data_IF_159129626584
#
_entry.id   IF_159129626584
#
_cell.length_a   1.000
_cell.length_b   1.000
_cell.length_c   1.000
_cell.angle_alpha   90.00
_cell.angle_beta   90.00
_cell.angle_gamma   90.00
#
_symmetry.space_group_name_H-M   'P 1'
#
loop_
_entity.id
_entity.type
_entity.pdbx_description
1 polymer ?
#
# COMPACT_ATOMS: atom_id res chain seq x y z
N UNK A 1 8.83 -10.29 -12.48
CA UNK A 1 7.77 -10.78 -12.86
C UNK A 1 6.71 -9.57 -13.20
N UNK A 2 6.18 -9.51 -14.68
CA UNK A 2 6.08 -8.13 -14.89
C UNK A 2 4.38 -8.23 -15.17
N UNK A 3 3.99 -8.00 -14.09
CA UNK A 3 2.36 -7.71 -14.01
C UNK A 3 2.17 -6.14 -13.58
N UNK A 4 1.35 -5.48 -14.84
CA UNK A 4 0.92 -4.31 -14.73
C UNK A 4 -0.56 -4.29 -13.48
N UNK A 5 -0.55 -4.10 -12.01
CA UNK A 5 -1.55 -4.08 -11.70
C UNK A 5 -2.49 -2.82 -12.43
N UNK A 6 -3.58 -2.99 -12.93
CA UNK A 6 -4.52 -2.51 -13.57
C UNK A 6 -5.30 -1.46 -12.41
N UNK A 7 -4.01 -0.62 -11.34
CA UNK A 7 -4.73 0.15 -10.40
C UNK A 7 -5.87 1.23 -10.73
N UNK A 8 -6.75 1.25 -10.90
CA UNK A 8 -7.69 1.99 -10.94
C UNK A 8 -7.59 3.68 -11.21
N UNK A 9 -7.30 4.25 -12.53
CA UNK A 9 -8.02 5.33 -12.53
C UNK A 9 -9.38 5.13 -12.72
N UNK A 10 -9.82 6.36 -11.20
CA UNK A 10 -11.27 6.21 -11.53
C UNK A 10 -12.14 6.67 -12.47
N UNK A 11 -11.79 6.65 -13.39
CA UNK A 11 -12.46 6.92 -15.32
C UNK A 11 -11.91 5.68 -16.01
N UNK A 12 -13.03 5.11 -16.70
CA UNK A 12 -13.27 4.14 -17.96
C UNK A 12 -12.23 4.06 -19.02
N UNK A 13 -11.38 2.57 -17.74
CA UNK A 13 -10.27 2.20 -18.49
C UNK A 13 -11.13 0.73 -19.22
N UNK A 14 -10.94 0.69 -20.56
CA UNK A 14 -11.19 -0.46 -21.42
C UNK A 14 -10.08 -1.60 -21.83
N UNK A 15 -8.82 -1.44 -21.44
CA UNK A 15 -8.21 -1.57 -21.20
C UNK A 15 -6.60 -1.13 -20.11
N UNK A 16 -5.71 -2.18 -19.71
CA UNK A 16 -4.98 -1.87 -18.93
C UNK A 16 -3.92 -0.64 -19.21
N UNK A 17 -4.25 -0.03 -20.11
CA UNK A 17 -3.46 1.41 -20.57
C UNK A 17 -4.45 2.31 -20.92
N UNK A 18 -4.09 3.64 -20.44
CA UNK A 18 -4.96 4.55 -20.14
C UNK A 18 -5.29 5.25 -21.70
N UNK A 19 -6.55 5.68 -22.38
CA UNK A 19 -6.82 6.13 -23.50
C UNK A 19 -5.74 7.37 -24.07
N UNK A 20 -4.98 7.01 -25.40
CA UNK A 20 -3.65 7.33 -26.13
C UNK A 20 -2.61 6.87 -25.80
N UNK A 21 -2.11 5.99 -25.04
CA UNK A 21 -0.72 5.30 -24.58
C UNK A 21 -0.77 4.06 -25.57
N UNK A 22 -1.75 3.49 -25.96
CA UNK A 22 -1.89 2.40 -26.73
C UNK A 22 -0.55 2.02 -28.01
N UNK A 23 -0.15 2.73 -28.34
CA UNK A 23 1.46 2.76 -29.18
C UNK A 23 2.24 2.72 -28.50
N UNK A 24 2.55 2.95 -26.63
CA UNK A 24 3.51 2.82 -26.12
C UNK A 24 4.34 1.51 -26.18
N UNK A 25 5.50 0.99 -26.48
CA UNK A 25 6.37 -0.44 -26.49
C UNK A 25 6.40 -0.46 -24.69
N UNK A 26 6.53 -1.87 -24.37
CA UNK A 26 7.20 -2.35 -23.37
C UNK A 26 8.37 -2.12 -23.38
N UNK A 27 9.27 -2.25 -22.18
CA UNK A 27 9.21 -2.18 -21.15
C UNK A 27 9.34 -1.79 -20.05
N UNK A 28 8.50 -0.10 -19.84
CA UNK A 28 8.60 0.84 -19.02
C UNK A 28 7.54 -0.01 -18.02
N UNK A 29 7.67 0.41 -16.74
CA UNK A 29 6.67 0.55 -15.87
C UNK A 29 5.71 1.16 -15.73
N UNK A 30 4.30 0.23 -15.47
CA UNK A 30 2.93 0.49 -15.30
C UNK A 30 2.41 2.09 -15.33
N UNK A 31 1.90 2.90 -16.16
CA UNK A 31 2.01 4.14 -15.46
C UNK A 31 0.98 4.49 -14.29
N UNK A 32 0.63 3.70 -13.80
CA UNK A 32 -0.67 3.39 -12.68
C UNK A 32 -0.44 2.88 -11.57
N UNK A 33 1.05 2.27 -11.47
CA UNK A 33 1.51 1.74 -10.30
C UNK A 33 1.88 2.18 -9.34
N UNK A 34 1.34 3.44 -9.18
CA UNK A 34 1.81 5.03 -8.64
C UNK A 34 1.24 4.74 -7.29
N UNK A 35 1.15 3.50 -6.17
CA UNK A 35 0.34 3.77 -4.88
C UNK A 35 1.33 3.32 -3.94
N UNK A 36 2.10 2.00 -4.53
CA UNK A 36 2.68 1.60 -3.67
C UNK A 36 4.34 0.49 -4.69
N UNK A 37 5.55 0.15 -4.06
CA UNK A 37 6.54 -0.12 -4.55
C UNK A 37 5.84 -1.83 -4.48
N UNK A 38 5.33 -2.37 -5.86
CA UNK A 38 4.59 -3.62 -5.04
C UNK A 38 6.05 -5.05 -5.00
N UNK A 39 7.54 -4.62 -6.02
CA UNK A 39 8.07 -5.37 -5.50
C UNK A 39 9.01 -5.15 -4.35
N UNK A 40 9.18 -3.86 -3.39
CA UNK A 40 9.73 -3.97 -1.99
C UNK A 40 8.04 -4.55 -1.09
N UNK A 41 6.63 -4.38 -1.37
CA UNK A 41 5.76 -5.02 -0.74
C UNK A 41 6.00 -6.55 -0.77
N UNK A 42 6.66 -6.84 -1.80
CA UNK A 42 6.25 -8.53 -1.85
C UNK A 42 7.59 -9.03 -1.37
N UNK A 43 8.81 -8.03 -1.67
CA UNK A 43 10.19 -8.40 -1.43
C UNK A 43 10.68 -8.57 0.13
N UNK A 44 9.98 -8.03 1.19
CA UNK A 44 9.82 -7.17 2.10
C UNK A 44 10.46 -8.56 3.07
N UNK A 45 11.30 -8.09 4.59
CA UNK A 45 11.50 -9.58 5.93
C UNK A 45 10.31 -9.63 6.67
N UNK A 46 9.06 -8.66 6.36
CA UNK A 46 8.13 -9.23 7.70
C UNK A 46 7.70 -10.16 7.56
N UNK A 47 7.92 -11.15 6.12
CA UNK A 47 7.15 -12.44 6.01
C UNK A 47 5.89 -12.57 5.84
N UNK A 48 5.16 -12.09 5.87
CA UNK A 48 3.76 -11.51 5.73
C UNK A 48 3.33 -11.90 4.06
N UNK A 49 2.59 -12.97 3.67
CA UNK A 49 2.59 -13.16 2.44
C UNK A 49 0.56 -12.63 2.03
N UNK A 50 1.07 -11.94 1.44
CA UNK A 50 -0.47 -11.46 0.50
C UNK A 50 -1.31 -11.68 -0.08
N UNK A 51 -2.51 -12.18 0.08
CA UNK A 51 -3.36 -13.08 -1.08
C UNK A 51 -4.10 -12.08 -1.56
N UNK A 52 -4.33 -12.48 -3.00
CA UNK A 52 -5.03 -11.95 -4.10
C UNK A 52 -6.77 -11.76 -3.24
N UNK A 53 -7.56 -10.81 -3.66
CA UNK A 53 -8.94 -10.04 -2.94
C UNK A 53 -10.18 -11.51 -3.48
N UNK A 54 -10.02 -12.24 -4.20
CA UNK A 54 -10.54 -13.67 -4.92
C UNK A 54 -10.34 -14.41 -3.87
N UNK A 55 -9.63 -14.59 -3.14
CA UNK A 55 -9.17 -15.64 -2.21
C UNK A 55 -10.33 -16.96 -1.69
N UNK A 56 -11.17 -16.28 -0.30
CA UNK A 56 -11.89 -16.37 0.28
C UNK A 56 -12.95 -16.59 -1.09
N UNK A 57 -12.95 -16.59 -2.14
CA UNK A 57 -14.20 -16.70 -3.12
C UNK A 57 -13.72 -18.32 -3.73
N UNK A 58 -12.65 -18.65 -3.44
CA UNK A 58 -11.78 -19.63 -4.25
C UNK A 58 -11.99 -20.96 -3.83
N UNK A 59 -12.58 -21.71 -4.76
CA UNK A 59 -13.35 -23.17 -4.39
C UNK A 59 -11.94 -24.29 -3.61
N UNK A 60 -11.06 -23.65 -3.91
CA UNK A 60 -9.48 -24.11 -3.51
C UNK A 60 -9.39 -23.89 -2.03
N UNK A 61 -10.55 -22.97 -1.78
CA UNK A 61 -9.83 -22.76 -0.01
C UNK A 61 -10.35 -23.11 0.80
N UNK A 62 -9.92 -23.81 1.69
CA UNK A 62 -10.82 -25.26 2.31
C UNK A 62 -11.89 -24.78 3.41
N UNK A 63 -12.95 -24.94 3.42
CA UNK A 63 -14.32 -24.19 3.91
C UNK A 63 -13.71 -24.53 5.57
N UNK A 64 -12.92 -24.90 6.19
CA UNK A 64 -12.70 -24.93 7.32
C UNK A 64 -11.72 -23.25 8.02
N UNK A 65 -10.85 -23.06 6.46
CA UNK A 65 -10.24 -21.90 6.65
C UNK A 65 -11.27 -20.13 6.13
N UNK A 66 -12.31 -20.68 5.32
CA UNK A 66 -13.41 -19.96 4.09
C UNK A 66 -14.22 -19.47 5.29
N UNK A 67 -14.90 -20.39 5.88
CA UNK A 67 -16.19 -20.20 6.70
C UNK A 67 -15.54 -19.64 8.47
N UNK A 68 -14.23 -20.34 8.83
CA UNK A 68 -14.09 -19.59 10.32
C UNK A 68 -13.45 -18.19 10.45
N UNK A 69 -14.27 -17.68 10.38
CA UNK A 69 -13.94 -15.89 10.23
C UNK A 69 -14.41 -15.34 11.80
N UNK A 70 -13.51 -14.70 12.29
CA UNK A 70 -13.91 -14.21 13.77
C UNK A 70 -13.93 -12.21 13.45
N UNK A 71 -14.38 -11.73 13.53
CA UNK A 71 -14.78 -10.06 13.51
C UNK A 71 -13.93 -9.45 14.69
N UNK A 72 -12.92 -8.47 15.01
CA UNK A 72 -12.70 -8.38 16.13
C UNK A 72 -12.34 -6.84 15.95
N UNK A 73 -12.98 -6.29 16.90
CA UNK A 73 -12.76 -4.21 16.96
C UNK A 73 -11.58 -4.32 17.69
N UNK A 74 -10.69 -3.40 17.47
CA UNK A 74 -9.34 -3.29 18.16
C UNK A 74 -9.50 -1.63 18.96
N UNK A 75 -8.62 -1.93 20.11
CA UNK A 75 -9.53 -0.29 21.08
C UNK A 75 -8.79 0.54 20.28
N UNK A 76 -9.78 1.44 20.75
CA UNK A 76 -9.59 3.17 19.88
C UNK A 76 -7.79 3.68 20.43
N UNK A 77 -6.96 2.94 20.91
CA UNK A 77 -5.59 3.74 21.41
C UNK A 77 -4.77 2.66 20.68
N UNK A 78 -3.63 3.09 20.37
CA UNK A 78 -2.62 2.26 19.97
C UNK A 78 -2.11 1.28 20.78
N UNK A 79 -1.88 -0.21 20.53
CA UNK A 79 -1.18 -0.76 21.15
C UNK A 79 0.17 -1.66 20.93
N UNK A 80 1.35 -2.13 21.17
CA UNK A 80 2.39 -2.62 21.05
C UNK A 80 2.10 -4.33 20.48
N UNK A 81 2.47 -4.62 20.22
CA UNK A 81 2.40 -6.44 20.01
C UNK A 81 1.83 -7.13 20.81
N UNK A 82 2.38 -6.61 21.97
CA UNK A 82 1.98 -7.91 23.79
C UNK A 82 0.30 -7.32 24.08
N UNK A 83 0.17 -5.73 23.87
CA UNK A 83 -1.25 -5.61 24.02
C UNK A 83 -2.04 -6.15 22.84
N UNK A 84 -1.65 -5.99 21.82
CA UNK A 84 -2.51 -6.73 20.46
C UNK A 84 -2.46 -8.08 20.13
N UNK A 85 -1.92 -8.88 21.09
CA UNK A 85 -1.98 -10.53 21.37
C UNK A 85 -2.95 -10.66 22.38
N UNK A 86 -2.96 -9.70 23.75
CA UNK A 86 -3.73 -9.97 24.58
C UNK A 86 -5.33 -9.19 23.73
N UNK A 87 -5.33 -8.50 23.16
CA UNK A 87 -6.46 -7.77 22.48
C UNK A 87 -7.31 -8.66 22.05
N UNK A 88 -6.74 -9.72 20.68
CA UNK A 88 -6.81 -10.32 20.05
C UNK A 88 -6.98 -11.63 20.42
N UNK A 89 -6.91 -12.20 22.24
CA UNK A 89 -7.12 -13.26 22.36
C UNK A 89 -8.00 -14.24 22.30
N UNK A 90 -9.14 -13.72 22.57
CA UNK A 90 -10.20 -14.17 22.33
C UNK A 90 -10.64 -15.02 21.16
N UNK A 91 -10.58 -14.74 19.92
CA UNK A 91 -10.48 -14.73 18.67
C UNK A 91 -9.10 -16.22 18.03
N UNK A 92 -7.68 -16.57 19.33
CA UNK A 92 -6.93 -17.56 18.63
C UNK A 92 -7.20 -18.79 18.10
N UNK A 93 -8.60 -18.96 17.95
CA UNK A 93 -9.03 -20.18 17.29
C UNK A 93 -10.04 -19.98 16.18
N UNK A 94 -9.70 -18.63 15.83
CA UNK A 94 -10.18 -18.08 14.06
C UNK A 94 -9.14 -18.23 13.10
N UNK A 95 -9.30 -18.54 12.18
CA UNK A 95 -8.62 -19.43 11.17
C UNK A 95 -8.65 -17.43 10.11
N UNK A 96 -9.53 -16.74 10.46
CA UNK A 96 -9.45 -15.48 9.73
C UNK A 96 -9.99 -14.72 10.50
N UNK A 97 -8.82 -13.50 10.90
CA UNK A 97 -9.51 -11.95 11.34
C UNK A 97 -9.86 -10.87 10.41
N UNK A 98 -11.08 -10.65 10.50
CA UNK A 98 -11.57 -9.16 10.26
C UNK A 98 -11.80 -8.04 10.98
N UNK A 99 -10.90 -7.31 10.66
CA UNK A 99 -10.39 -5.80 11.60
C UNK A 99 -11.17 -4.89 11.14
N UNK A 100 -12.39 -4.10 12.11
CA UNK A 100 -12.87 -2.64 11.27
C UNK A 100 -12.45 -1.91 11.03
N UNK A 101 -11.09 -1.54 11.90
CA UNK A 101 -10.77 0.02 12.22
C UNK A 101 -8.81 -0.71 12.05
N UNK A 102 -8.63 -0.44 11.24
CA UNK A 102 -6.81 -0.88 11.38
C UNK A 102 -5.89 0.23 11.68
N UNK A 103 -6.21 1.83 11.18
CA UNK A 103 -5.60 3.13 11.11
C UNK A 103 -5.39 2.95 12.72
N UNK A 104 -3.65 3.52 12.85
CA UNK A 104 -3.52 4.51 14.43
C UNK A 104 -3.70 3.52 15.50
N UNK A 105 -3.84 1.49 15.24
CA UNK A 105 -4.15 0.71 16.38
C UNK A 105 -2.62 -0.30 16.56
N UNK A 106 -1.80 0.13 16.02
CA UNK A 106 -0.45 -0.65 16.06
C UNK A 106 0.56 0.11 16.18
N UNK A 107 1.05 0.57 17.36
CA UNK A 107 2.16 1.27 17.21
C UNK A 107 3.93 0.36 17.40
N UNK A 108 4.17 -0.78 17.24
CA UNK A 108 5.15 -1.59 16.96
C UNK A 108 5.65 -2.49 18.30
N UNK A 109 6.54 -2.75 18.00
CA UNK A 109 6.74 -4.28 18.79
C UNK A 109 7.19 -3.40 20.52
N UNK A 110 7.22 -4.32 21.44
CA UNK A 110 7.76 -4.24 22.93
C UNK A 110 9.24 -4.32 22.87
N UNK A 111 9.74 -5.71 22.15
CA UNK A 111 10.97 -5.53 21.86
C UNK A 111 11.93 -4.27 21.03
N UNK A 112 12.68 -4.15 21.70
CA UNK A 112 13.16 -2.77 20.93
C UNK A 112 14.22 -3.42 19.58
N UNK A 113 14.82 -4.28 19.14
CA UNK A 113 15.41 -4.72 18.25
C UNK A 113 14.43 -4.99 16.72
N UNK A 114 13.20 -6.09 17.51
CA UNK A 114 12.29 -6.00 16.90
C UNK A 114 11.31 -4.77 16.38
N UNK A 115 11.29 -3.91 17.14
CA UNK A 115 10.60 -2.49 16.70
C UNK A 115 11.23 -1.75 15.41
N UNK A 116 12.53 -1.49 16.04
CA UNK A 116 13.50 -0.84 14.78
C UNK A 116 13.74 -1.65 13.65
N UNK A 117 13.97 -2.94 13.41
CA UNK A 117 13.76 -3.97 12.75
C UNK A 117 12.65 -3.50 11.75
N UNK A 118 10.93 -3.61 11.91
CA UNK A 118 10.04 -2.92 11.84
C UNK A 118 9.77 -1.68 11.10
N UNK A 119 10.43 -1.01 12.10
CA UNK A 119 10.18 0.90 11.47
C UNK A 119 11.19 0.03 10.01
N UNK A 120 12.30 0.14 10.34
CA UNK A 120 13.39 0.26 9.05
C UNK A 120 12.43 -0.43 8.03
N UNK A 121 12.54 -1.64 8.06
CA UNK A 121 11.58 -2.33 6.73
C UNK A 121 10.34 -2.10 6.30
N UNK A 122 9.52 -1.17 7.24
CA UNK A 122 7.99 -0.40 6.95
C UNK A 122 8.43 0.75 6.41
N UNK A 123 9.49 1.39 6.70
CA UNK A 123 10.28 2.56 5.89
C UNK A 123 10.42 2.11 4.93
N UNK A 124 10.89 1.30 4.71
CA UNK A 124 11.85 0.77 3.53
C UNK A 124 10.50 0.09 2.03
N UNK A 125 9.73 -0.19 2.44
CA UNK A 125 8.22 -1.10 1.58
C UNK A 125 7.77 0.45 1.60
N UNK A 126 6.88 1.38 2.20
CA UNK A 126 6.24 2.12 2.00
C UNK A 126 6.99 3.66 1.23
N UNK A 127 8.50 3.73 1.15
CA UNK A 127 9.32 4.85 0.64
C UNK A 127 9.04 4.39 -0.65
N UNK A 128 7.99 4.77 -0.90
CA UNK A 128 8.20 5.19 -2.66
C UNK A 128 8.13 6.24 -3.09
N UNK A 129 9.14 6.12 -3.98
CA UNK A 129 9.20 7.88 -4.96
C UNK A 129 9.35 7.50 -6.47
N UNK A 130 8.61 7.46 -7.40
CA UNK A 130 8.29 7.93 -8.77
C UNK A 130 8.25 8.92 -9.18
N UNK A 131 8.51 9.46 -10.33
CA UNK A 131 7.95 10.87 -10.63
C UNK A 131 7.05 10.33 -11.89
N UNK A 132 6.05 10.82 -11.19
CA UNK A 132 4.16 10.70 -11.39
C UNK A 132 4.48 10.87 -13.18
N UNK A 133 3.63 10.64 -14.01
CA UNK A 133 2.79 11.17 -15.08
C UNK A 133 1.82 12.27 -14.42
N UNK A 134 1.76 13.01 -14.91
CA UNK A 134 1.00 14.48 -14.51
C UNK A 134 -0.14 14.31 -15.97
N UNK A 135 -1.45 14.40 -15.26
CA UNK A 135 -2.34 15.05 -16.53
C UNK A 135 -3.13 16.59 -15.70
N UNK A 136 -3.41 17.61 -16.14
CA UNK A 136 -4.12 18.24 -15.69
C UNK A 136 -5.73 18.57 -17.43
N UNK A 137 -6.23 18.30 -16.56
CA UNK A 137 -7.51 18.92 -17.49
C UNK A 137 -7.39 20.60 -17.68
N UNK A 138 -7.41 21.08 -18.80
CA UNK A 138 -7.61 22.51 -18.75
C UNK A 138 -6.28 23.23 -19.08
N UNK A 139 -5.28 22.30 -18.74
CA UNK A 139 -3.55 23.28 -19.31
C UNK A 139 -3.41 23.53 -20.76
N UNK A 140 -3.82 25.11 -20.76
CA UNK A 140 -3.37 25.54 -22.06
C UNK A 140 -1.40 25.12 -22.83
N UNK A 141 -0.88 25.25 -21.51
CA UNK A 141 0.47 25.14 -21.26
C UNK A 141 1.40 23.99 -21.13
N UNK A 142 0.82 23.03 -20.74
CA UNK A 142 1.62 21.24 -20.65
C UNK A 142 1.14 20.63 -22.02
N UNK A 143 1.99 19.69 -22.58
CA UNK A 143 1.48 18.16 -23.02
C UNK A 143 0.51 17.66 -22.49
N UNK A 144 -0.19 16.84 -22.81
CA UNK A 144 -1.44 16.05 -22.52
C UNK A 144 -1.01 15.08 -21.36
N UNK A 145 0.23 14.80 -21.75
CA UNK A 145 1.22 13.85 -20.89
C UNK A 145 2.52 14.70 -20.66
N UNK A 146 3.21 14.86 -19.72
CA UNK A 146 4.46 15.14 -19.05
C UNK A 146 5.09 14.60 -17.92
N UNK A 147 6.41 14.68 -17.42
CA UNK A 147 6.69 14.06 -16.51
C UNK A 147 6.54 15.12 -15.27
N UNK A 148 6.28 14.74 -14.38
CA UNK A 148 6.00 15.82 -13.00
C UNK A 148 7.59 16.26 -12.86
N UNK A 149 7.53 17.38 -11.82
CA UNK A 149 8.95 17.63 -11.50
C UNK A 149 9.93 18.12 -12.14
N UNK A 150 9.94 17.52 -12.89
CA UNK A 150 11.47 17.76 -13.64
C UNK A 150 10.57 17.48 -15.17
N UNK A 151 11.76 18.69 -16.19
CA UNK A 151 11.44 18.20 -17.92
C UNK A 151 12.53 17.45 -18.12
N UNK A 152 12.23 16.52 -19.73
CA UNK A 152 12.94 15.07 -20.09
C UNK A 152 14.24 16.22 -20.52
N UNK A 153 13.85 17.20 -21.28
CA UNK A 153 14.87 18.06 -21.95
C UNK A 153 14.84 19.49 -21.65
N UNK A 154 16.47 20.12 -21.41
CA UNK A 154 16.22 21.72 -21.30
C UNK A 154 14.81 22.53 -21.94
N UNK A 155 14.38 23.18 -21.37
CA UNK A 155 13.00 23.95 -21.86
C UNK A 155 12.08 23.04 -22.23
N UNK A 156 11.86 22.49 -21.67
CA UNK A 156 10.30 21.35 -21.51
C UNK A 156 9.39 21.63 -20.63
N UNK A 157 8.21 22.18 -20.62
CA UNK A 157 7.21 22.01 -19.87
C UNK A 157 6.74 20.76 -18.85
N UNK A 158 6.79 21.25 -17.65
CA UNK A 158 6.40 19.76 -16.77
C UNK A 158 5.82 20.35 -15.87
N UNK A 159 4.88 19.45 -14.97
CA UNK A 159 4.01 19.58 -13.69
C UNK A 159 4.75 20.10 -12.33
N UNK A 160 4.34 20.35 -11.99
CA UNK A 160 5.02 21.31 -10.52
C UNK A 160 5.05 19.42 -9.16
N UNK A 161 5.90 19.04 -8.74
CA UNK A 161 5.71 18.30 -7.93
C UNK A 161 4.53 18.62 -6.78
N UNK A 162 3.01 18.20 -6.82
CA UNK A 162 1.97 18.46 -5.90
C UNK A 162 1.67 16.94 -4.98
N UNK A 163 1.92 16.33 -5.34
CA UNK A 163 1.22 14.84 -4.63
C UNK A 163 2.58 13.72 -4.69
N UNK A 164 2.48 12.61 -3.87
CA UNK A 164 3.21 11.37 -4.01
C UNK A 164 4.43 11.09 -3.71
N UNK A 165 5.07 12.28 -2.39
CA UNK A 165 6.38 12.20 -2.14
C UNK A 165 6.89 12.32 -0.28
N UNK A 166 5.64 12.24 -0.40
CA UNK A 166 6.22 12.55 1.18
C UNK A 166 6.48 11.17 1.98
N UNK A 167 7.58 11.58 3.20
CA UNK A 167 7.29 10.31 4.11
C UNK A 167 6.29 9.15 4.31
N UNK A 168 6.24 8.19 4.15
CA UNK A 168 5.20 7.75 4.96
C UNK A 168 4.53 7.91 6.55
N UNK A 169 3.93 8.43 7.37
CA UNK A 169 3.71 8.77 8.29
C UNK A 169 4.74 7.91 9.27
N UNK A 170 5.04 8.31 10.64
CA UNK A 170 5.48 7.51 11.56
C UNK A 170 4.43 6.84 12.51
N UNK A 171 4.64 5.53 12.94
CA UNK A 171 3.87 4.89 14.07
C UNK A 171 3.21 5.68 14.70
N UNK A 172 2.17 5.50 15.41
CA UNK A 172 1.71 6.65 16.62
C UNK A 172 2.34 5.77 17.86
N UNK A 173 2.73 6.62 18.73
CA UNK A 173 3.03 6.38 20.04
C UNK A 173 2.20 5.07 20.86
N UNK A 174 2.75 4.85 21.35
CA UNK A 174 2.21 3.29 22.10
C UNK A 174 1.41 4.04 23.24
N UNK A 175 0.49 3.36 23.61
CA UNK A 175 -0.04 3.98 25.22
C UNK A 175 0.88 3.40 26.03
N UNK A 176 1.45 4.27 27.15
CA UNK A 176 1.38 3.72 28.11
C UNK A 176 0.76 2.98 28.77
N UNK A 177 0.97 1.98 29.55
CA UNK A 177 -0.06 1.03 30.19
C UNK A 177 -0.46 1.74 31.19
N UNK A 178 -1.23 2.50 31.73
CA UNK A 178 -1.95 3.03 32.76
C UNK A 178 -2.08 1.77 33.70
N UNK A 179 -0.49 1.77 34.94
CA UNK A 179 -0.23 0.70 35.78
C UNK A 179 -1.35 0.78 36.92
#
# INVERSE_FOLDING_TARGET
RMLCYCDFLWKEMKSCRVGGAESMQLPFDCPMDHVLDTPRFFENSLGVPIREPSFFSSTRVPSNVSANIARATLPSRPLDDVGLRAALAAHEGAAILELDQVIDRFCGFADAAEHAAFVLETERMLSYQRVPFCTVEGSDNAPLYSRCCEPWHPGEKFFPCVQGFDKPAPLPLCSTSAS
#
